data_IF_984863551440
#
_entry.id   IF_984863551440
#
_cell.length_a   1.000
_cell.length_b   1.000
_cell.length_c   1.000
_cell.angle_alpha   90.00
_cell.angle_beta   90.00
_cell.angle_gamma   90.00
#
_symmetry.space_group_name_H-M   'P 1'
#
loop_
_entity.id
_entity.type
_entity.pdbx_description
1 polymer ?
#
# COMPACT_ATOMS: atom_id res chain seq x y z
N UNK A 1 5.67 -2.52 15.40
CA UNK A 1 5.16 -2.66 13.83
C UNK A 1 6.68 -2.61 12.54
N UNK A 2 7.30 -2.92 12.20
CA UNK A 2 8.19 -2.08 11.07
C UNK A 2 7.16 -2.49 10.26
N UNK A 3 7.21 -1.15 9.35
CA UNK A 3 6.34 -0.78 8.01
C UNK A 3 7.91 -0.88 6.81
N UNK A 4 7.71 -1.70 5.53
CA UNK A 4 8.53 -1.60 5.18
C UNK A 4 8.23 -0.74 3.79
N UNK A 5 8.93 0.56 3.33
CA UNK A 5 8.93 1.51 3.03
C UNK A 5 9.62 1.51 1.52
N UNK A 6 9.72 1.49 0.15
CA UNK A 6 9.81 1.39 -1.50
C UNK A 6 9.27 2.53 -2.27
N UNK A 7 10.04 2.90 -2.99
CA UNK A 7 9.11 4.17 -4.03
C UNK A 7 9.14 3.36 -5.41
N UNK A 8 8.24 3.54 -5.79
CA UNK A 8 7.37 3.13 -7.21
C UNK A 8 6.71 4.00 -7.98
N UNK A 9 7.18 4.61 -8.81
CA UNK A 9 6.60 5.14 -10.04
C UNK A 9 6.57 6.69 -9.75
N UNK A 10 7.04 7.65 -8.54
CA UNK A 10 6.81 8.64 -7.73
C UNK A 10 6.53 8.78 -7.29
N UNK A 11 6.06 7.66 -6.50
CA UNK A 11 5.21 6.86 -5.21
C UNK A 11 5.63 6.96 -4.10
N UNK A 12 5.96 7.00 -2.55
CA UNK A 12 6.34 6.35 -1.49
C UNK A 12 5.05 5.39 -1.48
N UNK A 13 5.48 4.02 -1.12
CA UNK A 13 4.22 2.74 -0.75
C UNK A 13 5.11 2.50 0.60
N UNK A 14 4.23 2.41 2.00
CA UNK A 14 4.87 1.83 3.20
C UNK A 14 3.88 0.64 3.58
N UNK A 15 4.57 -0.88 3.65
CA UNK A 15 3.26 -1.86 3.57
C UNK A 15 3.62 -2.56 5.15
N UNK A 16 2.85 -2.42 6.45
CA UNK A 16 2.57 -3.24 7.31
C UNK A 16 2.13 -4.05 7.23
N UNK A 17 2.80 -5.44 7.78
CA UNK A 17 2.46 -6.69 8.34
C UNK A 17 1.51 -6.18 9.38
N UNK A 18 0.09 -6.80 9.56
CA UNK A 18 -0.51 -6.76 11.07
C UNK A 18 -1.23 -8.23 11.13
N UNK A 19 -0.99 -8.46 12.26
CA UNK A 19 -1.81 -9.59 13.03
C UNK A 19 -3.01 -9.54 12.66
N UNK A 20 -3.55 -10.73 12.24
CA UNK A 20 -5.40 -11.17 12.39
C UNK A 20 -5.36 -12.21 13.60
N UNK A 21 -6.67 -12.63 13.82
CA UNK A 21 -7.14 -13.54 14.58
C UNK A 21 -6.90 -14.97 13.70
N UNK A 22 -6.85 -16.05 14.58
CA UNK A 22 -6.55 -17.51 13.67
C UNK A 22 -4.89 -17.74 13.19
N UNK A 23 -3.55 -16.81 14.03
CA UNK A 23 -2.34 -17.00 13.55
C UNK A 23 -2.60 -16.35 12.44
N UNK A 24 -2.78 -15.59 11.43
CA UNK A 24 -3.24 -15.30 10.42
C UNK A 24 -2.47 -14.21 10.47
N UNK A 25 -2.22 -13.46 9.13
CA UNK A 25 -1.38 -12.58 8.71
C UNK A 25 -2.05 -11.33 7.59
N UNK A 26 -2.73 -10.08 7.85
CA UNK A 26 -3.29 -9.03 6.76
C UNK A 26 -1.85 -8.20 7.00
N UNK A 27 -2.53 -7.03 6.12
CA UNK A 27 -1.59 -6.26 5.44
C UNK A 27 -2.23 -4.33 5.67
N UNK A 28 -1.51 -3.70 5.86
CA UNK A 28 -2.48 -2.01 5.47
C UNK A 28 -1.09 -1.39 4.79
N UNK A 29 -1.26 -1.00 3.77
CA UNK A 29 -0.35 -0.36 3.32
C UNK A 29 -0.98 1.46 3.25
N UNK A 30 0.28 2.54 2.74
CA UNK A 30 0.45 4.00 2.43
C UNK A 30 0.69 3.90 1.35
N UNK A 31 -0.06 4.57 0.34
CA UNK A 31 0.59 5.70 -0.70
C UNK A 31 0.89 6.90 -0.43
N UNK A 32 2.00 7.89 -0.54
CA UNK A 32 2.13 9.32 -0.60
C UNK A 32 2.91 9.72 -1.96
N UNK A 33 2.39 10.76 -2.63
CA UNK A 33 2.95 11.25 -4.15
C UNK A 33 4.27 12.35 -3.34
N UNK A 34 5.37 12.22 -3.53
CA UNK A 34 6.48 13.03 -2.95
C UNK A 34 6.67 14.56 -3.70
N UNK A 35 5.75 14.67 -4.92
CA UNK A 35 6.07 16.31 -5.38
C UNK A 35 4.46 16.32 -6.14
N UNK A 36 3.28 16.06 -4.66
CA UNK A 36 2.12 16.36 -5.18
C UNK A 36 1.96 17.99 -4.27
N UNK A 37 1.45 18.70 -5.42
CA UNK A 37 0.23 20.23 -5.37
C UNK A 37 -0.52 19.58 -4.40
N UNK A 38 -1.04 20.57 -3.43
CA UNK A 38 -1.84 20.64 -2.24
C UNK A 38 -3.49 19.80 -2.93
N UNK A 39 -3.89 20.17 -3.75
CA UNK A 39 -4.85 19.55 -4.60
C UNK A 39 -4.54 17.87 -5.11
N UNK A 40 -3.43 17.68 -5.60
CA UNK A 40 -3.17 16.22 -5.73
C UNK A 40 -2.32 15.67 -4.31
N UNK A 41 -2.52 16.23 -3.21
CA UNK A 41 -1.93 15.47 -2.51
C UNK A 41 -3.33 14.93 -1.73
N UNK A 42 -4.14 15.02 -2.00
CA UNK A 42 -5.25 14.54 -1.47
C UNK A 42 -6.10 13.48 -2.46
N UNK A 43 -5.94 12.98 -3.39
CA UNK A 43 -5.72 11.88 -4.19
C UNK A 43 -5.16 11.23 -4.00
N UNK A 44 -3.26 11.25 -3.51
CA UNK A 44 -2.79 11.22 -3.83
C UNK A 44 -2.17 10.03 -2.23
N UNK A 45 -2.26 10.85 -0.95
CA UNK A 45 -2.35 10.33 0.16
C UNK A 45 -3.40 8.69 0.67
N UNK A 46 -3.29 7.67 0.40
CA UNK A 46 -4.16 6.43 -0.03
C UNK A 46 -3.49 5.73 1.41
N UNK A 47 -4.14 5.58 2.49
CA UNK A 47 -4.19 4.34 3.22
C UNK A 47 -5.16 2.85 3.01
N UNK A 48 -4.77 1.96 2.64
CA UNK A 48 -5.95 1.21 2.86
C UNK A 48 -5.88 -0.02 3.61
N UNK A 49 -6.35 -0.93 4.02
CA UNK A 49 -6.03 -2.35 4.31
C UNK A 49 -7.17 -3.29 4.17
N UNK A 50 -6.28 -4.19 4.03
CA UNK A 50 -7.14 -5.47 3.50
C UNK A 50 -7.17 -6.56 4.63
N UNK A 51 -8.27 -6.76 5.28
CA UNK A 51 -8.38 -7.64 6.16
C UNK A 51 -9.07 -8.88 5.96
N UNK A 52 -8.54 -9.64 4.64
CA UNK A 52 -9.27 -10.72 4.50
C UNK A 52 -8.66 -11.70 3.17
N UNK A 53 -7.22 -11.33 3.42
CA UNK A 53 -5.93 -12.12 2.92
C UNK A 53 -5.23 -13.34 3.20
N UNK A 54 -5.48 -13.27 5.01
CA UNK A 54 -5.21 -14.37 6.06
C UNK A 54 -3.83 -15.50 5.30
N UNK A 55 -2.92 -14.19 5.24
CA UNK A 55 -1.25 -15.07 4.91
C UNK A 55 -0.96 -15.91 6.14
N UNK A 56 0.05 -16.67 6.04
CA UNK A 56 0.62 -17.83 7.35
C UNK A 56 2.37 -17.06 7.75
N UNK A 57 2.32 -15.80 6.97
CA UNK A 57 3.77 -15.36 7.81
C UNK A 57 3.54 -13.22 7.11
N UNK A 58 4.10 -12.82 8.04
CA UNK A 58 4.33 -11.25 8.19
C UNK A 58 5.13 -10.96 6.88
N UNK A 59 5.80 -12.00 6.12
CA UNK A 59 6.71 -11.45 4.91
C UNK A 59 5.82 -11.72 3.84
N UNK A 60 4.91 -12.81 3.77
CA UNK A 60 4.18 -12.99 2.44
C UNK A 60 2.99 -11.84 2.81
N UNK A 61 2.38 -11.00 3.90
CA UNK A 61 1.42 -10.36 4.14
C UNK A 61 1.71 -9.14 3.63
N UNK A 62 3.46 -9.07 4.38
CA UNK A 62 3.80 -7.79 3.69
C UNK A 62 4.19 -7.78 1.86
N UNK A 63 4.70 -9.08 1.16
CA UNK A 63 4.64 -9.12 -0.56
C UNK A 63 3.22 -8.95 -0.97
N UNK A 64 2.56 -9.24 -0.42
CA UNK A 64 0.64 -9.00 -1.32
C UNK A 64 0.25 -7.71 -0.79
N UNK A 65 0.46 -6.79 0.30
CA UNK A 65 0.39 -5.59 0.09
C UNK A 65 1.25 -4.67 -0.82
N UNK A 66 2.58 -5.33 -0.87
CA UNK A 66 3.32 -4.44 -2.17
C UNK A 66 2.50 -4.59 -3.24
N UNK A 67 2.34 -5.55 -3.78
CA UNK A 67 1.85 -5.94 -5.42
C UNK A 67 0.58 -5.37 -5.62
N UNK A 68 -0.62 -4.95 -4.20
CA UNK A 68 -1.86 -4.50 -4.57
C UNK A 68 -1.20 -2.80 -4.61
N UNK A 69 -0.64 -2.57 -3.55
CA UNK A 69 -0.14 -1.14 -3.48
C UNK A 69 0.31 -0.76 -4.55
N UNK A 70 1.28 -1.63 -5.37
CA UNK A 70 1.63 -1.03 -6.81
C UNK A 70 0.28 -0.77 -7.78
N UNK A 71 -0.56 -2.06 -7.75
CA UNK A 71 -1.60 -1.80 -8.73
C UNK A 71 -2.25 -0.58 -8.43
N UNK A 72 -2.65 0.05 -7.19
CA UNK A 72 -3.30 0.92 -6.89
C UNK A 72 -2.75 2.26 -7.54
N UNK A 73 -1.46 2.61 -7.49
CA UNK A 73 -0.66 3.43 -7.89
C UNK A 73 -0.74 3.36 -9.72
N UNK A 74 -0.47 2.33 -10.38
CA UNK A 74 -0.90 1.94 -11.72
C UNK A 74 -2.21 3.10 -11.86
N UNK A 75 -3.14 1.92 -11.15
CA UNK A 75 -4.57 2.89 -11.36
C UNK A 75 -4.58 4.65 -11.09
N UNK A 76 -4.17 4.70 -10.17
CA UNK A 76 -4.31 6.29 -10.24
C UNK A 76 -3.39 7.24 -10.94
N UNK A 77 -2.35 6.80 -11.46
CA UNK A 77 -1.25 6.86 -12.94
C UNK A 77 -2.26 6.95 -14.30
N UNK A 78 -2.99 6.20 -14.40
CA UNK A 78 -4.16 5.53 -15.67
C UNK A 78 -5.29 6.70 -15.59
N UNK A 79 -5.60 7.07 -14.88
CA UNK A 79 -7.02 8.14 -14.27
C UNK A 79 -5.83 9.40 -14.32
N UNK A 80 -5.39 9.62 -14.00
CA UNK A 80 -4.43 11.38 -13.80
C UNK A 80 -4.16 11.14 -15.46
N UNK A 81 -3.84 10.42 -16.42
CA UNK A 81 -3.62 10.68 -18.08
C UNK A 81 -5.00 11.06 -18.90
N UNK A 82 -6.13 11.23 -18.32
CA UNK A 82 -7.51 11.04 -19.08
C UNK A 82 -7.47 12.30 -18.88
#
# INVERSE_FOLDING_TARGET
MNAQKQDYRGYTIAVTAAKDHDDLWDFEYHIAKDDATVALKRSADVTRSQTMGGHATPDVARLAGWEVAKTEVDNLLALDEK
#
